data_IF_730835431433
#
_entry.id   IF_730835431433
#
_cell.length_a   1.000
_cell.length_b   1.000
_cell.length_c   1.000
_cell.angle_alpha   90.00
_cell.angle_beta   90.00
_cell.angle_gamma   90.00
#
_symmetry.space_group_name_H-M   'P 1'
#
loop_
_entity.id
_entity.type
_entity.pdbx_description
1 polymer ?
#
# COMPACT_ATOMS: atom_id res chain seq x y z
N UNK A 1 1.41 14.41 15.82
CA UNK A 1 1.70 15.82 14.67
C UNK A 1 -0.04 16.33 14.73
N UNK A 2 -0.36 17.00 14.22
CA UNK A 2 -1.87 17.73 13.63
C UNK A 2 -1.81 18.75 12.70
N UNK A 3 -2.26 18.67 11.86
CA UNK A 3 -2.66 19.41 10.27
C UNK A 3 -3.86 20.35 10.76
N UNK A 4 -3.75 21.29 11.06
CA UNK A 4 -5.27 22.07 11.29
C UNK A 4 -5.36 22.39 9.54
N UNK A 5 -6.45 21.76 8.74
CA UNK A 5 -7.19 22.65 7.57
C UNK A 5 -8.68 21.71 7.61
N UNK A 6 -9.72 22.39 7.22
CA UNK A 6 -11.07 21.51 6.82
C UNK A 6 -11.20 20.17 6.66
N UNK A 7 -9.98 20.47 5.40
CA UNK A 7 -9.93 19.03 4.04
C UNK A 7 -9.41 17.77 5.01
N UNK A 8 -8.88 18.26 6.08
CA UNK A 8 -8.24 17.15 6.57
C UNK A 8 -8.61 16.72 7.67
N UNK A 9 -9.58 15.07 7.69
CA UNK A 9 -10.17 15.07 8.41
C UNK A 9 -9.99 14.16 9.25
N UNK A 10 -8.78 13.23 9.57
CA UNK A 10 -8.13 11.71 9.75
C UNK A 10 -6.87 12.87 10.51
N UNK A 11 -6.34 11.48 11.84
CA UNK A 11 -5.54 11.77 12.04
C UNK A 11 -4.21 11.10 11.18
N UNK A 12 -3.01 12.47 11.15
CA UNK A 12 -1.92 12.12 10.60
C UNK A 12 -1.09 11.08 11.28
N UNK A 13 -0.50 9.87 10.39
CA UNK A 13 -0.45 8.56 10.12
C UNK A 13 1.34 8.94 9.70
N UNK A 14 2.18 8.46 10.43
CA UNK A 14 3.64 8.33 9.78
C UNK A 14 4.18 6.95 9.60
N UNK A 15 5.18 6.82 8.97
CA UNK A 15 5.72 5.79 7.98
C UNK A 15 6.95 5.55 9.08
N UNK A 16 6.75 4.34 9.72
CA UNK A 16 7.62 3.71 10.57
C UNK A 16 8.44 2.75 10.22
N UNK A 17 8.02 2.00 9.42
CA UNK A 17 8.15 0.45 8.93
C UNK A 17 8.34 0.48 7.24
N UNK A 18 9.25 0.16 6.51
CA UNK A 18 8.91 -0.36 5.16
C UNK A 18 10.08 -1.68 4.54
N UNK A 19 9.20 -2.90 4.49
CA UNK A 19 9.89 -3.99 4.20
C UNK A 19 9.67 -4.02 2.76
N UNK A 20 10.18 -4.79 2.05
CA UNK A 20 10.74 -5.23 0.62
C UNK A 20 10.92 -6.39 0.58
N UNK A 21 10.33 -7.67 -0.25
CA UNK A 21 10.50 -9.12 -0.67
C UNK A 21 9.60 -9.13 -1.56
N UNK A 22 10.01 -10.16 -2.14
CA UNK A 22 9.89 -10.70 -3.80
C UNK A 22 8.89 -12.30 -2.96
N UNK A 23 7.51 -11.89 -3.51
CA UNK A 23 6.25 -13.52 -3.26
C UNK A 23 6.47 -14.19 -4.29
N UNK A 24 7.07 -15.71 -4.49
CA UNK A 24 6.06 -16.35 -5.59
C UNK A 24 5.66 -17.49 -4.84
N UNK A 25 4.25 -17.29 -5.57
CA UNK A 25 3.07 -18.08 -5.79
C UNK A 25 2.56 -18.75 -7.05
N UNK A 26 2.72 -19.89 -6.84
CA UNK A 26 2.56 -20.66 -8.18
C UNK A 26 4.03 -20.50 -9.09
N UNK A 27 2.97 -20.01 -10.09
CA UNK A 27 4.13 -19.40 -11.55
C UNK A 27 4.53 -17.74 -11.48
N UNK A 28 3.57 -17.00 -10.17
CA UNK A 28 3.57 -15.69 -10.19
C UNK A 28 4.61 -15.35 -9.46
N UNK A 29 5.65 -14.06 -9.80
CA UNK A 29 6.82 -13.32 -9.38
C UNK A 29 5.66 -12.28 -9.07
N UNK A 30 5.81 -12.15 -7.82
CA UNK A 30 5.27 -10.86 -7.30
C UNK A 30 5.92 -9.65 -5.98
N UNK A 31 6.60 -8.96 -6.87
CA UNK A 31 7.42 -7.82 -5.98
C UNK A 31 6.87 -7.02 -5.00
N UNK A 32 6.91 -7.54 -3.52
CA UNK A 32 6.22 -7.00 -2.62
C UNK A 32 6.86 -5.55 -1.95
N UNK A 33 5.89 -4.58 -1.32
CA UNK A 33 6.34 -3.54 -0.37
C UNK A 33 5.35 -3.84 0.55
N UNK A 34 5.73 -3.96 1.97
CA UNK A 34 5.05 -3.32 3.51
C UNK A 34 5.08 -2.30 3.63
N UNK A 35 4.21 -1.24 3.90
CA UNK A 35 4.25 0.02 4.51
C UNK A 35 3.57 -0.05 6.30
N UNK A 36 4.20 0.55 7.11
CA UNK A 36 3.50 0.41 8.09
C UNK A 36 3.34 1.69 8.77
N UNK A 37 2.16 2.12 9.12
CA UNK A 37 2.08 3.50 9.29
C UNK A 37 1.40 3.60 10.82
N UNK A 38 2.00 4.71 11.64
CA UNK A 38 1.57 4.58 13.36
C UNK A 38 1.25 6.07 13.43
N UNK A 39 -0.10 6.16 13.75
CA UNK A 39 -1.18 7.61 14.42
C UNK A 39 -0.19 8.05 15.36
N UNK A 40 -0.07 9.55 14.52
CA UNK A 40 1.36 10.79 15.48
C UNK A 40 0.87 11.04 16.95
N UNK A 41 -0.52 10.73 16.94
CA UNK A 41 -1.37 10.83 18.28
C UNK A 41 -1.58 9.84 19.16
N UNK A 42 -2.56 8.71 18.36
CA UNK A 42 -2.52 7.09 19.53
C UNK A 42 -1.47 6.58 19.06
N UNK A 43 -0.40 6.72 19.79
CA UNK A 43 0.53 5.51 19.91
C UNK A 43 0.13 4.07 19.30
N UNK A 44 -0.79 3.58 19.44
CA UNK A 44 -1.26 2.06 19.64
C UNK A 44 -2.18 1.90 18.53
N UNK A 45 -2.68 2.65 17.44
CA UNK A 45 -3.16 2.86 16.21
C UNK A 45 -2.21 2.73 15.07
N UNK A 46 -2.44 1.66 14.16
CA UNK A 46 -1.72 1.78 13.05
C UNK A 46 -2.59 1.30 11.86
N UNK A 47 -1.92 1.58 10.77
CA UNK A 47 -2.42 1.34 9.29
C UNK A 47 -0.88 0.60 8.65
N UNK A 48 -1.46 -0.38 7.82
CA UNK A 48 -0.71 -1.51 6.81
C UNK A 48 -1.31 -1.28 5.57
N UNK A 49 -0.15 -0.57 4.77
CA UNK A 49 -0.38 -1.20 2.93
C UNK A 49 0.23 -2.31 2.90
N UNK A 50 -0.20 -3.39 1.54
CA UNK A 50 0.63 -4.31 0.75
C UNK A 50 0.84 -4.10 -0.02
N UNK A 51 1.74 -3.40 -1.07
CA UNK A 51 1.78 -2.87 -2.38
C UNK A 51 2.56 -4.04 -3.27
N UNK A 52 1.82 -4.37 -4.42
CA UNK A 52 2.67 -5.16 -5.22
C UNK A 52 3.42 -4.15 -6.67
N UNK A 53 4.63 -3.85 -6.80
CA UNK A 53 4.99 -3.48 -7.98
C UNK A 53 5.07 -4.27 -9.50
N UNK A 54 4.42 -3.65 -10.08
CA UNK A 54 4.14 -4.01 -11.70
C UNK A 54 4.23 -2.95 -12.58
N UNK A 55 4.68 -3.52 -14.15
CA UNK A 55 4.76 -2.63 -15.18
C UNK A 55 3.65 -2.71 -15.79
N UNK A 56 2.79 -1.26 -15.98
CA UNK A 56 1.92 -1.18 -16.63
C UNK A 56 2.41 0.09 -18.31
N UNK A 57 1.66 -0.29 -19.36
CA UNK A 57 2.00 0.70 -20.18
C UNK A 57 0.68 1.48 -20.21
N UNK A 58 1.01 2.79 -19.87
CA UNK A 58 0.12 3.91 -19.88
C UNK A 58 -0.49 4.44 -20.80
N UNK A 59 -1.55 5.01 -21.48
CA UNK A 59 -2.01 6.23 -22.13
C UNK A 59 -2.98 7.32 -21.73
N UNK A 60 -2.22 8.57 -20.86
CA UNK A 60 -2.55 9.51 -20.43
C UNK A 60 -3.93 10.02 -21.73
N UNK A 61 -5.19 9.59 -20.40
CA UNK A 61 -6.57 10.08 -20.89
C UNK A 61 -7.27 11.48 -20.66
N UNK A 62 -5.99 12.05 -20.07
CA UNK A 62 -6.81 14.05 -19.60
C UNK A 62 -6.46 14.10 -20.94
N UNK A 63 -7.46 14.83 -21.72
CA UNK A 63 -7.58 15.88 -22.61
C UNK A 63 -6.40 16.87 -22.68
N UNK A 64 -5.71 17.15 -23.87
CA UNK A 64 -4.85 18.03 -23.93
C UNK A 64 -4.98 19.30 -24.01
N UNK A 65 -4.20 19.97 -22.98
CA UNK A 65 -4.81 21.11 -22.61
C UNK A 65 -4.59 22.44 -23.89
N UNK A 66 -6.42 22.57 -24.56
CA UNK A 66 -6.30 23.86 -24.79
C UNK A 66 -5.61 24.19 -26.39
N UNK A 67 -4.68 23.50 -26.70
CA UNK A 67 -3.67 24.86 -28.06
C UNK A 67 -2.72 23.58 -28.66
N UNK A 68 -2.41 22.41 -28.69
CA UNK A 68 -1.87 21.59 -28.92
C UNK A 68 -2.40 20.17 -29.37
N UNK A 69 -3.37 19.87 -30.58
CA UNK A 69 -3.31 18.05 -30.66
C UNK A 69 -1.97 17.43 -30.28
N UNK A 70 -1.86 17.60 -28.50
CA UNK A 70 -0.53 16.71 -28.28
C UNK A 70 -0.98 15.04 -28.85
N UNK A 71 -0.05 14.23 -29.38
CA UNK A 71 -0.23 12.98 -29.80
C UNK A 71 -0.14 12.47 -28.23
N UNK A 72 -0.86 11.79 -27.77
CA UNK A 72 -0.91 11.12 -26.52
C UNK A 72 0.26 10.38 -26.86
N UNK A 73 0.76 10.11 -25.40
CA UNK A 73 2.54 9.75 -25.40
C UNK A 73 1.77 8.37 -24.69
N UNK A 74 2.29 7.35 -25.55
CA UNK A 74 2.42 6.01 -24.21
C UNK A 74 3.78 5.92 -23.80
N UNK A 75 3.63 5.47 -22.41
CA UNK A 75 4.54 5.12 -21.78
C UNK A 75 4.77 4.08 -21.14
N UNK A 76 5.93 3.38 -20.65
CA UNK A 76 5.68 2.08 -19.47
C UNK A 76 6.16 2.80 -18.12
N UNK A 77 5.41 2.90 -17.14
CA UNK A 77 5.23 3.04 -16.31
C UNK A 77 5.52 1.94 -14.69
N UNK A 78 5.96 2.07 -14.00
CA UNK A 78 6.00 1.03 -12.51
C UNK A 78 4.82 1.77 -11.66
N UNK A 79 3.88 0.82 -11.20
CA UNK A 79 3.02 1.12 -10.41
C UNK A 79 3.13 0.20 -9.40
N UNK A 80 2.79 0.70 -8.17
CA UNK A 80 2.57 0.74 -7.11
C UNK A 80 1.23 0.21 -7.02
N UNK A 81 0.22 -1.37 -7.13
CA UNK A 81 -1.06 -1.85 -6.92
C UNK A 81 -0.98 -2.43 -5.19
N UNK A 82 -1.98 -1.89 -4.83
CA UNK A 82 -2.65 -1.92 -3.01
C UNK A 82 -3.30 -3.39 -3.72
N UNK A 83 -2.46 -4.31 -2.39
CA UNK A 83 -3.42 -5.44 -2.37
C UNK A 83 -3.38 -5.71 -0.92
N UNK A 84 -3.71 -4.64 0.05
CA UNK A 84 -3.96 -5.14 1.44
C UNK A 84 -5.38 -5.91 1.76
N UNK A 85 -6.39 -5.34 0.89
CA UNK A 85 -7.83 -6.17 1.21
C UNK A 85 -7.85 -7.90 0.91
N UNK A 86 -6.41 -8.43 0.31
CA UNK A 86 -6.58 -9.93 -0.19
C UNK A 86 -6.49 -10.25 0.91
N UNK A 87 -6.05 -9.43 2.59
CA UNK A 87 -5.31 -10.11 3.46
C UNK A 87 -6.78 -9.68 4.21
N UNK A 88 -7.27 -8.38 4.65
CA UNK A 88 -8.16 -8.14 4.96
C UNK A 88 -8.21 -6.29 5.23
N UNK A 89 -9.26 -6.16 5.35
CA UNK A 89 -10.18 -4.54 5.28
C UNK A 89 -9.32 -3.69 7.00
N UNK A 90 -9.43 -4.50 8.08
CA UNK A 90 -8.57 -4.07 9.04
C UNK A 90 -7.27 -3.54 9.30
N UNK A 91 -6.73 -4.20 8.46
CA UNK A 91 -5.29 -3.48 8.24
C UNK A 91 -5.37 -1.43 7.59
N UNK A 92 -6.37 -0.97 7.24
CA UNK A 92 -6.45 0.30 7.01
C UNK A 92 -6.93 0.83 8.29
N UNK A 93 -6.64 0.64 9.47
CA UNK A 93 -6.88 0.54 11.17
C UNK A 93 -7.38 0.00 11.89
N UNK A 94 -5.90 -0.20 12.75
CA UNK A 94 -6.00 -1.11 13.98
C UNK A 94 -5.68 -0.96 15.23
N UNK A 95 -5.85 -1.92 16.53
CA UNK A 95 -4.57 -1.22 17.38
C UNK A 95 -3.52 -2.77 17.52
N UNK A 96 -2.19 -1.71 17.91
CA UNK A 96 -1.28 -2.88 18.61
C UNK A 96 -0.72 -2.50 19.76
N UNK A 97 0.27 -3.18 20.57
CA UNK A 97 0.91 -2.83 21.49
C UNK A 97 2.03 -1.74 21.24
N UNK A 98 2.69 -2.38 20.17
CA UNK A 98 4.06 -1.21 19.41
C UNK A 98 4.05 -1.78 18.14
N UNK A 99 4.70 -1.10 17.22
CA UNK A 99 5.07 -1.44 16.26
C UNK A 99 5.68 -2.80 15.68
N UNK A 100 6.26 -3.53 16.20
CA UNK A 100 6.78 -4.85 16.37
C UNK A 100 5.72 -5.85 16.26
N UNK A 101 4.77 -5.46 16.99
CA UNK A 101 3.46 -6.64 17.19
C UNK A 101 2.63 -6.34 16.26
N UNK A 102 2.32 -4.93 15.83
CA UNK A 102 1.65 -4.48 14.73
C UNK A 102 2.06 -5.27 13.75
N UNK A 103 3.33 -5.04 13.33
CA UNK A 103 3.90 -5.51 11.79
C UNK A 103 3.91 -7.58 12.19
N UNK A 104 3.77 -8.25 13.34
CA UNK A 104 3.72 -9.54 13.31
C UNK A 104 2.41 -9.43 13.26
N UNK A 105 1.31 -9.11 13.46
CA UNK A 105 -0.20 -9.15 13.12
C UNK A 105 -0.73 -9.45 11.71
N UNK A 106 0.24 -8.37 10.91
CA UNK A 106 0.21 -8.51 9.84
C UNK A 106 0.77 -9.46 8.94
N UNK A 107 1.92 -9.97 9.28
CA UNK A 107 2.81 -11.19 8.85
C UNK A 107 2.18 -12.08 8.88
N UNK A 108 1.62 -12.52 9.84
CA UNK A 108 1.35 -13.69 10.45
C UNK A 108 -0.40 -13.65 9.47
N UNK A 109 -0.97 -12.71 9.16
CA UNK A 109 -1.47 -12.56 8.08
C UNK A 109 -1.60 -12.86 6.96
N UNK A 110 -0.34 -12.27 6.54
CA UNK A 110 0.11 -12.56 5.45
C UNK A 110 0.31 -13.93 4.94
N UNK A 111 0.96 -14.74 6.29
CA UNK A 111 1.38 -16.29 5.62
C UNK A 111 0.10 -17.23 6.11
N UNK A 112 -0.69 -16.80 6.62
CA UNK A 112 -1.88 -17.34 6.48
C UNK A 112 -2.74 -17.57 4.80
N UNK A 113 -2.61 -16.20 4.76
CA UNK A 113 -3.04 -16.57 2.75
C UNK A 113 -2.42 -16.93 2.09
N UNK A 114 -1.03 -17.18 2.27
CA UNK A 114 0.03 -17.42 1.49
C UNK A 114 -0.24 -19.15 1.41
N UNK A 115 -0.36 -19.40 2.50
CA UNK A 115 -0.60 -21.04 3.16
C UNK A 115 -2.03 -21.83 2.30
N UNK A 116 -3.42 -20.13 2.46
CA UNK A 116 -4.07 -20.69 1.29
C UNK A 116 -3.80 -20.90 -0.14
N UNK A 117 -3.43 -19.89 -0.58
CA UNK A 117 -3.10 -19.53 -2.17
C UNK A 117 -1.74 -20.16 -2.69
N UNK A 118 -0.98 -20.82 -1.80
CA UNK A 118 0.14 -21.67 -2.61
C UNK A 118 0.16 -23.00 -2.54
N UNK A 119 -0.90 -23.36 -1.87
CA UNK A 119 -1.10 -24.80 -1.62
C UNK A 119 -1.56 -25.13 -2.82
#
# INVERSE_FOLDING_TARGET
MKIQHPAVTSDVFKLIVTLEFDLVVGRHFLPTRVELFQDTTRKRRFRCRMWERDLYHMQMSLPPDGKRRAKRTESDEEILVERTWELSTRFEDFEAANSASALKIFLDSLKRYLDRVAA
#
